data_IF_989798705790
#
_entry.id   IF_989798705790
#
_cell.length_a   1.000
_cell.length_b   1.000
_cell.length_c   1.000
_cell.angle_alpha   90.00
_cell.angle_beta   90.00
_cell.angle_gamma   90.00
#
_symmetry.space_group_name_H-M   'P 1'
#
loop_
_entity.id
_entity.type
_entity.pdbx_description
1 polymer ?
#
# COMPACT_ATOMS: atom_id res chain seq x y z
N UNK A 1 0.82 -44.37 -84.51
CA UNK A 1 2.34 -44.00 -83.54
C UNK A 1 1.62 -43.61 -82.26
N UNK A 2 2.05 -43.68 -81.06
CA UNK A 2 1.12 -43.88 -79.44
C UNK A 2 1.19 -42.07 -79.20
N UNK A 3 -0.07 -42.22 -78.33
CA UNK A 3 -0.03 -41.70 -77.42
C UNK A 3 -0.99 -41.35 -75.72
N UNK A 4 -0.38 -41.82 -74.79
CA UNK A 4 -1.13 -42.33 -73.54
C UNK A 4 -2.14 -41.11 -73.10
N UNK A 5 -3.60 -41.58 -72.69
CA UNK A 5 -4.53 -40.97 -71.35
C UNK A 5 -3.89 -40.76 -70.11
N UNK A 6 -3.74 -39.28 -69.95
CA UNK A 6 -3.82 -38.70 -68.61
C UNK A 6 -4.67 -39.38 -67.36
N UNK A 7 -3.93 -40.01 -66.49
CA UNK A 7 -4.58 -40.35 -64.69
C UNK A 7 -5.29 -39.42 -64.40
N UNK A 8 -6.58 -38.93 -64.83
CA UNK A 8 -7.12 -38.12 -63.27
C UNK A 8 -7.18 -39.06 -62.22
N UNK A 9 -6.54 -38.08 -61.17
CA UNK A 9 -6.61 -38.51 -59.98
C UNK A 9 -7.86 -38.15 -58.77
N UNK A 10 -7.96 -39.17 -58.08
CA UNK A 10 -9.34 -38.86 -57.39
C UNK A 10 -9.03 -38.26 -56.39
N UNK A 11 -9.76 -36.90 -55.83
CA UNK A 11 -10.74 -36.64 -54.95
C UNK A 11 -9.90 -36.78 -53.49
N UNK A 12 -8.59 -36.41 -52.73
CA UNK A 12 -7.71 -36.17 -51.57
C UNK A 12 -8.22 -34.85 -50.74
N UNK A 13 -8.96 -33.81 -51.02
CA UNK A 13 -9.02 -32.52 -50.59
C UNK A 13 -10.41 -32.56 -49.41
N UNK A 14 -11.24 -33.62 -49.49
CA UNK A 14 -12.57 -33.57 -48.40
C UNK A 14 -12.25 -34.04 -46.66
N UNK A 15 -11.22 -34.51 -46.62
CA UNK A 15 -10.50 -35.11 -45.55
C UNK A 15 -10.25 -34.32 -44.31
N UNK A 16 -9.29 -33.37 -45.20
CA UNK A 16 -8.40 -32.17 -44.08
C UNK A 16 -9.00 -31.12 -43.74
N UNK A 17 -10.16 -30.74 -44.48
CA UNK A 17 -11.25 -29.99 -43.86
C UNK A 17 -11.94 -30.07 -42.97
N UNK A 18 -12.51 -31.35 -42.93
CA UNK A 18 -13.57 -31.76 -42.16
C UNK A 18 -13.00 -32.58 -40.13
N UNK A 19 -11.55 -32.88 -40.94
CA UNK A 19 -10.64 -33.32 -39.49
C UNK A 19 -10.68 -31.71 -38.83
N UNK A 20 -10.27 -30.68 -39.55
CA UNK A 20 -10.00 -29.85 -38.62
C UNK A 20 -11.41 -28.62 -37.93
N UNK A 21 -12.72 -28.97 -38.91
CA UNK A 21 -13.93 -28.59 -38.18
C UNK A 21 -14.32 -29.30 -37.10
N UNK A 22 -13.88 -30.58 -37.32
CA UNK A 22 -14.50 -31.46 -35.67
C UNK A 22 -13.48 -31.36 -34.60
N UNK A 23 -12.15 -30.94 -34.74
CA UNK A 23 -11.21 -30.74 -33.64
C UNK A 23 -11.56 -29.45 -33.11
N UNK A 24 -12.08 -28.53 -34.26
CA UNK A 24 -12.79 -26.79 -33.49
C UNK A 24 -13.87 -26.84 -32.96
N UNK A 25 -14.93 -27.50 -33.51
CA UNK A 25 -16.05 -27.78 -32.60
C UNK A 25 -15.99 -28.33 -30.87
N UNK A 26 -15.07 -29.40 -31.35
CA UNK A 26 -14.76 -29.52 -29.36
C UNK A 26 -14.16 -29.09 -28.71
N UNK A 27 -12.89 -28.49 -29.19
CA UNK A 27 -12.17 -27.26 -28.64
C UNK A 27 -12.83 -26.15 -28.40
N UNK A 28 -14.11 -25.80 -29.52
CA UNK A 28 -14.55 -24.51 -28.81
C UNK A 28 -15.80 -25.32 -27.52
N UNK A 29 -16.25 -26.39 -27.87
CA UNK A 29 -17.33 -26.83 -26.71
C UNK A 29 -16.54 -27.46 -25.16
N UNK A 30 -15.33 -27.51 -25.32
CA UNK A 30 -14.29 -27.59 -24.16
C UNK A 30 -13.93 -26.02 -23.33
N UNK A 31 -13.94 -25.64 -24.27
CA UNK A 31 -13.58 -23.94 -23.81
C UNK A 31 -14.94 -23.11 -23.12
N UNK A 32 -16.14 -23.70 -23.70
CA UNK A 32 -17.32 -22.73 -23.10
C UNK A 32 -17.74 -23.34 -21.81
N UNK A 33 -17.13 -25.10 -21.83
CA UNK A 33 -17.12 -25.58 -20.76
C UNK A 33 -16.81 -25.10 -19.28
N UNK A 34 -15.18 -24.73 -20.06
CA UNK A 34 -14.22 -24.34 -19.04
C UNK A 34 -14.66 -22.66 -18.57
N UNK A 35 -15.00 -21.90 -19.23
CA UNK A 35 -15.49 -20.54 -19.33
C UNK A 35 -17.19 -20.40 -18.14
N UNK A 36 -17.70 -21.69 -18.40
CA UNK A 36 -18.76 -21.66 -17.43
C UNK A 36 -18.60 -22.06 -16.08
N UNK A 37 -17.67 -22.95 -16.27
CA UNK A 37 -16.73 -23.42 -14.74
C UNK A 37 -16.22 -22.03 -14.03
N UNK A 38 -15.65 -21.51 -14.22
CA UNK A 38 -14.54 -20.32 -13.88
C UNK A 38 -15.84 -18.95 -13.71
N UNK A 39 -16.87 -18.90 -14.74
CA UNK A 39 -17.46 -17.62 -14.21
C UNK A 39 -18.69 -18.76 -12.98
N UNK A 40 -19.59 -19.82 -13.12
CA UNK A 40 -19.95 -20.26 -11.67
C UNK A 40 -19.23 -20.49 -10.59
N UNK A 41 -17.80 -20.78 -10.51
CA UNK A 41 -17.42 -20.54 -9.52
C UNK A 41 -16.68 -19.08 -9.07
N UNK A 42 -16.63 -18.07 -9.73
CA UNK A 42 -16.28 -16.63 -9.26
C UNK A 42 -17.50 -15.89 -9.09
N UNK A 43 -19.49 -16.35 -9.58
CA UNK A 43 -20.35 -15.89 -8.57
C UNK A 43 -20.83 -16.86 -8.00
N UNK A 44 -20.30 -17.93 -7.27
CA UNK A 44 -20.91 -18.96 -6.36
C UNK A 44 -21.49 -18.04 -5.53
N UNK A 45 -19.94 -17.60 -4.73
CA UNK A 45 -19.54 -16.81 -3.58
C UNK A 45 -20.72 -15.54 -3.87
N UNK A 46 -21.43 -14.90 -4.42
CA UNK A 46 -22.51 -13.79 -4.90
C UNK A 46 -23.98 -13.91 -5.14
N UNK A 47 -23.66 -15.88 -5.52
CA UNK A 47 -25.44 -16.15 -5.71
C UNK A 47 -25.14 -17.18 -4.12
N UNK A 48 -24.31 -17.47 -3.04
CA UNK A 48 -24.87 -18.11 -1.95
C UNK A 48 -25.09 -17.21 -0.80
N UNK A 49 -26.79 -17.28 -0.55
CA UNK A 49 -27.23 -16.28 0.93
C UNK A 49 -26.15 -16.63 1.92
N UNK A 50 -25.22 -15.94 1.80
CA UNK A 50 -24.24 -16.26 3.16
C UNK A 50 -24.51 -15.00 4.50
N UNK A 51 -25.79 -14.99 5.02
CA UNK A 51 -26.18 -13.90 6.04
C UNK A 51 -25.30 -14.65 7.54
N UNK A 52 -25.18 -13.85 8.13
CA UNK A 52 -24.20 -13.69 9.60
C UNK A 52 -24.64 -12.47 10.03
N UNK A 53 -25.33 -12.99 11.48
CA UNK A 53 -25.67 -11.86 12.09
C UNK A 53 -23.59 -12.01 13.24
N UNK A 54 -23.52 -10.73 13.28
CA UNK A 54 -22.72 -10.22 14.38
C UNK A 54 -23.05 -9.30 15.61
N UNK A 55 -22.43 -9.86 16.51
CA UNK A 55 -22.72 -9.90 17.66
C UNK A 55 -22.15 -8.68 18.20
N UNK A 56 -22.07 -7.60 18.09
CA UNK A 56 -21.94 -6.26 17.88
C UNK A 56 -22.34 -5.43 19.33
N UNK A 57 -23.48 -5.78 19.59
CA UNK A 57 -23.98 -5.70 21.33
C UNK A 57 -22.78 -5.83 22.01
N UNK A 58 -22.90 -7.58 21.87
CA UNK A 58 -21.78 -7.70 22.45
C UNK A 58 -20.08 -7.28 23.37
N UNK A 59 -19.81 -6.77 22.15
CA UNK A 59 -18.63 -5.73 21.71
C UNK A 59 -19.09 -4.45 22.51
N UNK A 60 -19.83 -3.93 21.81
CA UNK A 60 -20.35 -2.67 22.43
C UNK A 60 -20.09 -2.19 24.01
N UNK A 61 -20.75 -3.68 24.62
CA UNK A 61 -21.09 -3.65 26.07
C UNK A 61 -19.73 -4.03 26.80
N UNK A 62 -18.81 -5.02 25.74
CA UNK A 62 -17.55 -5.07 26.80
C UNK A 62 -17.01 -3.91 26.76
N UNK A 63 -16.60 -2.91 25.41
CA UNK A 63 -15.69 -1.83 25.43
C UNK A 63 -16.41 -0.69 26.43
N UNK A 64 -17.95 -0.43 26.54
CA UNK A 64 -18.08 0.44 27.24
C UNK A 64 -17.89 -0.01 29.02
N UNK A 65 -17.79 -1.29 29.50
CA UNK A 65 -17.08 -1.65 30.86
C UNK A 65 -16.34 -1.44 30.91
N UNK A 66 -15.28 -1.67 29.75
CA UNK A 66 -13.44 -2.01 29.79
C UNK A 66 -13.15 0.04 29.63
N UNK A 67 -13.91 0.56 28.85
CA UNK A 67 -13.60 2.07 28.74
C UNK A 67 -13.99 3.48 29.84
N UNK A 68 -14.80 2.94 30.68
CA UNK A 68 -15.19 3.67 31.85
C UNK A 68 -14.29 4.08 32.75
N UNK A 69 -14.00 5.42 33.03
CA UNK A 69 -13.43 6.56 34.20
C UNK A 69 -14.33 7.26 34.41
N UNK A 70 -14.66 7.36 35.67
CA UNK A 70 -15.66 8.09 36.13
C UNK A 70 -15.87 9.73 36.24
N UNK A 71 -14.34 10.37 35.38
CA UNK A 71 -14.34 11.56 34.90
C UNK A 71 -14.62 12.16 33.84
N UNK A 72 -15.45 10.85 32.75
CA UNK A 72 -15.33 10.92 31.47
C UNK A 72 -17.04 10.93 31.12
N UNK A 73 -17.67 11.64 31.73
CA UNK A 73 -18.86 11.33 31.10
C UNK A 73 -18.54 12.01 29.02
N UNK A 74 -19.07 11.23 28.02
CA UNK A 74 -18.29 11.50 27.16
C UNK A 74 -18.99 12.60 26.25
N UNK A 75 -18.54 13.66 26.72
CA UNK A 75 -18.31 14.46 25.41
C UNK A 75 -18.29 13.80 24.19
N UNK A 76 -19.46 13.65 23.55
CA UNK A 76 -19.07 13.06 22.13
C UNK A 76 -18.68 14.47 21.33
N UNK A 77 -17.39 15.04 21.50
CA UNK A 77 -16.81 15.95 20.74
C UNK A 77 -16.35 14.40 19.52
N UNK A 78 -16.18 14.94 18.42
CA UNK A 78 -16.04 14.23 17.26
C UNK A 78 -14.29 13.57 17.64
N UNK A 79 -14.70 12.40 18.07
CA UNK A 79 -12.94 11.51 18.51
C UNK A 79 -12.37 11.57 17.11
N UNK A 80 -11.76 12.01 16.78
CA UNK A 80 -10.46 11.61 15.98
C UNK A 80 -9.71 10.41 16.09
N UNK A 81 -9.99 9.65 15.21
CA UNK A 81 -8.97 8.32 15.11
C UNK A 81 -7.66 8.74 15.43
N UNK A 82 -6.65 7.74 16.78
CA UNK A 82 -5.24 8.31 16.49
C UNK A 82 -4.62 7.45 15.87
N UNK A 83 -3.71 7.88 15.02
CA UNK A 83 -2.54 6.85 13.99
C UNK A 83 -2.32 6.12 14.98
N UNK A 84 -2.56 4.55 14.74
CA UNK A 84 -1.91 3.42 15.20
C UNK A 84 -0.39 3.16 15.25
N UNK A 85 0.46 3.74 14.41
CA UNK A 85 1.67 4.12 14.23
C UNK A 85 2.20 5.68 13.97
N UNK A 86 3.41 5.79 14.10
CA UNK A 86 3.90 6.80 14.10
C UNK A 86 5.67 6.81 13.30
N UNK A 87 5.93 7.79 12.19
CA UNK A 87 6.96 7.40 11.41
C UNK A 87 7.86 8.78 11.14
N UNK A 88 9.21 8.61 11.87
CA UNK A 88 9.82 9.98 11.44
C UNK A 88 11.17 9.65 10.59
N UNK A 89 10.90 10.99 9.43
CA UNK A 89 11.71 10.52 8.51
C UNK A 89 12.35 11.82 8.53
N UNK A 90 13.85 11.52 9.04
CA UNK A 90 14.94 12.52 9.25
C UNK A 90 16.37 13.13 7.65
N UNK A 91 15.97 13.98 7.35
CA UNK A 91 16.68 15.02 6.89
C UNK A 91 18.32 15.47 7.38
N UNK A 92 19.25 15.15 7.01
CA UNK A 92 20.48 15.28 7.34
C UNK A 92 21.41 16.04 6.40
N UNK A 93 21.90 17.51 6.35
CA UNK A 93 22.69 17.99 5.14
C UNK A 93 23.87 17.53 5.44
N UNK A 94 24.68 17.35 7.17
CA UNK A 94 26.26 17.12 7.43
C UNK A 94 26.22 15.50 7.76
N UNK A 95 27.20 14.87 7.55
CA UNK A 95 27.71 13.43 8.06
C UNK A 95 27.75 13.39 9.60
N UNK A 96 28.44 14.87 9.95
CA UNK A 96 28.66 15.46 11.03
C UNK A 96 27.90 14.97 11.92
N UNK A 97 26.18 15.32 11.68
CA UNK A 97 25.13 15.18 12.72
C UNK A 97 24.46 13.72 12.98
N UNK A 98 24.75 12.56 11.95
CA UNK A 98 24.42 11.36 11.79
C UNK A 98 24.69 10.19 13.15
N UNK A 99 25.23 10.86 13.75
CA UNK A 99 25.77 9.91 15.34
C UNK A 99 24.57 10.44 16.27
N UNK A 100 24.21 11.75 16.28
CA UNK A 100 23.47 12.55 17.14
C UNK A 100 22.03 12.27 17.03
N UNK A 101 21.98 11.98 15.69
CA UNK A 101 20.48 11.65 15.27
C UNK A 101 20.09 10.24 15.15
N UNK A 102 21.14 9.34 15.10
CA UNK A 102 20.83 8.00 15.46
C UNK A 102 20.60 7.41 16.96
N UNK A 103 21.46 8.12 17.60
CA UNK A 103 21.16 7.95 19.46
C UNK A 103 20.40 8.80 19.92
N UNK A 104 19.86 9.66 19.26
CA UNK A 104 18.62 10.30 19.53
C UNK A 104 17.08 9.30 18.97
N UNK A 105 16.89 8.53 17.81
CA UNK A 105 16.00 7.89 17.31
C UNK A 105 15.98 6.49 17.92
N UNK A 106 17.27 6.07 18.61
CA UNK A 106 17.26 4.68 18.98
C UNK A 106 16.84 5.37 20.62
N UNK A 107 17.23 6.04 21.26
CA UNK A 107 16.25 6.65 22.17
C UNK A 107 15.33 6.78 22.46
N UNK A 108 14.54 7.11 21.78
CA UNK A 108 12.67 7.40 21.39
C UNK A 108 12.28 6.18 20.77
N UNK A 109 13.02 5.12 20.23
CA UNK A 109 12.41 3.76 20.22
C UNK A 109 12.24 2.87 21.16
N UNK A 110 13.34 2.88 22.09
CA UNK A 110 13.53 2.14 23.25
C UNK A 110 12.62 2.85 24.04
N UNK A 111 12.25 4.06 24.77
CA UNK A 111 11.01 4.68 25.25
C UNK A 111 10.23 4.13 25.06
N UNK A 112 9.60 4.46 23.66
CA UNK A 112 8.50 3.97 23.30
C UNK A 112 7.80 2.71 23.27
N UNK A 113 9.31 1.53 22.71
CA UNK A 113 8.93 0.03 22.63
C UNK A 113 8.41 -0.46 24.79
N UNK A 114 8.68 0.32 25.25
CA UNK A 114 8.81 -0.13 26.74
C UNK A 114 9.48 -1.37 26.96
N UNK A 115 9.52 -1.66 28.23
CA UNK A 115 10.28 -2.70 29.12
C UNK A 115 9.95 -4.28 28.26
N UNK A 116 9.56 -4.12 27.54
CA UNK A 116 9.71 -5.94 26.25
C UNK A 116 11.24 -5.99 26.53
N UNK A 117 11.71 -6.90 27.26
CA UNK A 117 13.05 -7.09 27.30
C UNK A 117 13.36 -7.80 25.42
N UNK A 118 14.36 -7.68 24.91
CA UNK A 118 15.39 -8.76 24.29
C UNK A 118 14.62 -10.04 23.93
N UNK A 119 13.93 -10.05 22.57
CA UNK A 119 13.39 -11.02 21.53
C UNK A 119 12.28 -10.88 21.28
N UNK A 120 12.93 -11.16 19.49
CA UNK A 120 12.13 -11.33 18.35
C UNK A 120 11.33 -9.99 17.83
N UNK A 121 10.89 -9.87 16.46
CA UNK A 121 9.79 -8.99 16.24
C UNK A 121 8.56 -9.93 16.09
N UNK A 122 8.03 -9.78 17.48
CA UNK A 122 6.85 -10.78 17.20
C UNK A 122 5.82 -10.00 16.25
N UNK A 123 5.43 -10.38 15.66
CA UNK A 123 4.26 -9.52 14.46
C UNK A 123 2.72 -10.69 14.99
N UNK A 124 2.02 -9.27 15.53
CA UNK A 124 1.86 -7.76 14.98
C UNK A 124 2.46 -6.49 15.67
N UNK A 125 3.26 -5.92 15.27
CA UNK A 125 4.25 -4.49 16.05
C UNK A 125 3.31 -4.08 16.78
N UNK A 126 3.81 -3.46 18.08
CA UNK A 126 3.22 -2.57 18.91
C UNK A 126 2.91 -1.47 18.71
N UNK A 127 2.02 -0.75 18.52
CA UNK A 127 1.21 0.33 18.41
C UNK A 127 1.51 1.59 18.74
N UNK A 128 2.73 1.76 19.35
CA UNK A 128 3.19 2.55 20.03
C UNK A 128 4.61 2.90 19.44
N UNK A 129 5.05 2.07 18.84
CA UNK A 129 6.24 1.98 17.69
C UNK A 129 6.14 3.43 17.05
N UNK A 130 8.04 3.74 17.14
CA UNK A 130 8.59 4.57 15.84
C UNK A 130 9.11 3.89 15.07
N UNK A 131 8.69 4.09 13.40
CA UNK A 131 9.37 4.29 12.55
C UNK A 131 10.26 5.00 12.32
N UNK A 132 11.62 4.96 11.78
CA UNK A 132 12.37 6.01 11.31
C UNK A 132 13.05 5.87 10.10
N UNK A 133 13.28 6.91 9.09
CA UNK A 133 14.34 6.66 8.33
C UNK A 133 15.40 8.19 8.39
N UNK A 134 16.81 7.92 8.20
CA UNK A 134 17.38 8.79 7.96
C UNK A 134 18.27 8.91 6.33
N UNK A 135 18.06 10.43 6.33
CA UNK A 135 19.09 10.57 4.88
C UNK A 135 19.58 11.71 4.49
N UNK A 136 20.67 11.62 3.87
CA UNK A 136 22.05 12.34 3.89
C UNK A 136 21.82 13.37 2.77
N UNK A 137 21.68 14.26 2.71
CA UNK A 137 21.19 15.21 1.61
C UNK A 137 22.35 17.08 1.83
N UNK A 138 23.19 16.50 1.51
CA UNK A 138 24.36 17.87 1.59
C UNK A 138 24.13 19.09 0.38
N UNK A 139 23.66 18.33 -0.82
CA UNK A 139 24.00 19.38 -1.92
C UNK A 139 22.79 20.18 -1.89
N UNK A 140 21.81 19.92 -2.05
CA UNK A 140 20.31 20.72 -1.51
C UNK A 140 20.40 22.17 -1.01
N UNK A 141 21.04 21.87 0.32
CA UNK A 141 21.64 22.99 1.46
C UNK A 141 22.73 23.72 0.96
N UNK A 142 23.68 22.65 0.13
CA UNK A 142 25.02 23.74 -0.34
C UNK A 142 24.99 25.20 -1.00
N UNK A 143 23.95 24.72 -2.39
CA UNK A 143 23.46 25.85 -3.04
C UNK A 143 22.58 26.86 -2.47
N UNK A 144 21.79 26.77 -1.54
CA UNK A 144 20.91 27.63 -0.66
C UNK A 144 21.90 28.45 -0.19
N UNK A 145 22.68 27.59 0.95
CA UNK A 145 23.35 28.47 1.67
C UNK A 145 24.55 29.25 1.58
N UNK A 146 24.66 28.89 0.08
CA UNK A 146 25.99 29.46 -0.56
C UNK A 146 25.67 31.13 -1.64
N UNK A 147 24.15 30.71 -1.91
CA UNK A 147 23.51 32.05 -2.36
C UNK A 147 23.37 32.87 -0.78
N UNK A 148 22.76 32.40 0.11
CA UNK A 148 22.73 33.66 1.37
C UNK A 148 23.90 34.07 1.94
N UNK A 149 25.16 33.24 2.02
CA UNK A 149 26.60 33.78 2.10
C UNK A 149 26.99 34.67 1.38
N UNK A 150 27.09 34.54 0.32
CA UNK A 150 27.17 35.30 -1.04
C UNK A 150 26.68 36.87 -0.34
N UNK A 151 25.31 36.94 0.21
CA UNK A 151 24.89 37.95 0.08
C UNK A 151 25.10 38.53 1.10
N UNK A 152 25.13 37.93 2.14
CA UNK A 152 25.92 38.53 3.40
C UNK A 152 27.21 39.35 3.32
N UNK A 153 28.11 38.65 2.91
CA UNK A 153 29.69 38.95 2.00
C UNK A 153 29.10 40.37 1.35
N UNK A 154 28.69 40.31 0.80
CA UNK A 154 28.47 42.13 -0.09
C UNK A 154 27.44 43.05 0.52
N UNK A 155 27.44 42.68 2.14
CA UNK A 155 27.23 44.02 2.82
C UNK A 155 25.83 43.98 3.41
N UNK A 156 24.71 43.34 2.83
CA UNK A 156 23.00 43.39 2.95
C UNK A 156 23.40 41.46 3.81
N UNK A 157 23.14 41.87 4.63
CA UNK A 157 22.60 40.51 5.96
C UNK A 157 21.44 39.86 5.43
N UNK A 158 21.39 39.05 5.12
CA UNK A 158 19.92 38.68 4.85
C UNK A 158 18.58 38.53 5.94
N UNK A 159 17.65 39.37 5.48
CA UNK A 159 16.55 39.51 6.81
C UNK A 159 16.04 37.89 6.91
N UNK A 160 15.96 38.32 8.44
CA UNK A 160 15.53 36.80 9.38
C UNK A 160 13.96 36.33 8.43
N UNK A 161 13.55 36.65 7.93
CA UNK A 161 12.35 36.24 7.03
C UNK A 161 12.53 35.57 5.79
N UNK A 162 13.84 36.08 5.23
CA UNK A 162 14.26 35.44 4.15
C UNK A 162 15.02 34.52 4.27
N UNK A 163 15.28 34.28 4.97
CA UNK A 163 16.62 32.88 5.45
C UNK A 163 15.65 31.80 6.01
N UNK A 164 14.49 32.26 6.85
CA UNK A 164 13.69 30.96 7.11
C UNK A 164 12.73 31.07 5.79
N UNK A 165 12.54 31.52 5.01
CA UNK A 165 11.26 31.15 3.85
C UNK A 165 12.56 30.53 3.14
N UNK A 166 13.69 30.83 2.86
CA UNK A 166 14.62 29.87 1.79
C UNK A 166 14.68 28.27 2.24
N UNK A 167 14.82 28.29 4.07
CA UNK A 167 15.25 26.85 4.69
C UNK A 167 13.53 26.48 4.25
N UNK A 168 13.05 26.95 4.78
CA UNK A 168 11.30 26.23 5.05
C UNK A 168 11.59 25.72 3.65
N UNK A 169 11.38 26.43 2.26
CA UNK A 169 11.16 26.08 1.31
C UNK A 169 12.00 24.61 0.71
N UNK A 170 13.54 24.55 1.37
CA UNK A 170 14.73 23.77 0.69
C UNK A 170 13.98 22.07 1.95
N UNK A 171 13.19 22.49 3.11
CA UNK A 171 12.44 21.71 4.17
C UNK A 171 11.47 21.02 2.92
N UNK A 172 10.65 22.12 2.35
CA UNK A 172 9.35 22.08 1.83
C UNK A 172 9.63 20.78 0.50
N UNK A 173 10.78 21.01 0.08
CA UNK A 173 11.41 20.53 -1.16
C UNK A 173 11.99 18.87 -0.77
N UNK A 174 12.50 18.61 0.60
CA UNK A 174 13.40 17.47 1.14
C UNK A 174 12.39 16.53 1.43
N UNK A 175 11.15 17.30 2.20
CA UNK A 175 9.90 16.04 2.23
C UNK A 175 8.94 16.21 1.53
N UNK A 176 9.23 16.44 0.26
CA UNK A 176 8.38 16.37 -0.67
C UNK A 176 7.59 15.05 -0.56
N UNK A 177 5.57 15.22 -0.63
CA UNK A 177 4.89 13.96 -0.12
C UNK A 177 4.42 13.80 1.01
N UNK A 178 5.28 14.68 2.10
CA UNK A 178 4.75 14.16 3.62
C UNK A 178 3.55 14.85 3.70
N UNK A 179 3.20 16.28 2.96
CA UNK A 179 2.09 17.19 3.20
C UNK A 179 1.17 15.80 2.47
N UNK A 180 1.15 15.64 1.56
CA UNK A 180 -0.08 15.16 0.64
C UNK A 180 0.10 13.54 0.47
N UNK A 181 0.95 12.38 1.16
CA UNK A 181 0.94 11.77 2.35
C UNK A 181 0.19 11.02 3.34
N UNK A 182 -1.36 11.27 3.62
CA UNK A 182 -1.99 11.45 4.75
C UNK A 182 -1.41 10.02 4.92
N UNK A 183 -1.29 8.86 4.95
CA UNK A 183 -0.90 7.59 5.29
C UNK A 183 0.56 7.43 4.23
N UNK A 184 1.36 6.57 4.87
CA UNK A 184 2.38 5.75 4.20
C UNK A 184 1.94 4.28 4.63
N UNK A 185 1.65 3.38 3.82
CA UNK A 185 1.45 2.01 3.91
C UNK A 185 2.53 1.13 4.50
N UNK A 186 2.98 0.56 5.74
CA UNK A 186 4.16 -0.08 5.51
C UNK A 186 3.78 -1.39 4.50
N UNK A 187 4.84 -1.88 4.38
CA UNK A 187 5.15 -3.21 3.57
C UNK A 187 3.91 -4.16 3.65
N UNK A 188 3.79 -4.34 5.71
CA UNK A 188 2.90 -5.49 5.90
C UNK A 188 1.51 -4.17 5.74
N UNK A 189 0.74 -4.73 5.08
CA UNK A 189 -0.62 -4.98 4.35
C UNK A 189 -1.72 -4.36 5.87
N UNK A 190 -2.15 -3.35 6.05
CA UNK A 190 -2.52 -3.06 7.57
C UNK A 190 -2.24 -2.35 8.51
N UNK A 191 -1.42 -1.47 8.60
CA UNK A 191 -0.32 -1.01 9.22
C UNK A 191 0.15 0.91 8.41
N UNK A 192 -1.41 1.25 9.30
CA UNK A 192 -1.54 3.19 8.60
C UNK A 192 -0.37 3.66 9.39
N UNK A 193 1.01 4.42 9.02
CA UNK A 193 1.96 5.06 9.52
C UNK A 193 1.76 6.99 9.54
N UNK A 194 1.69 7.46 10.46
CA UNK A 194 1.98 9.22 10.61
C UNK A 194 3.11 9.38 9.80
N UNK A 195 3.44 9.86 8.87
CA UNK A 195 4.93 10.08 9.01
C UNK A 195 5.04 11.84 9.47
N UNK A 196 6.22 11.76 10.08
CA UNK A 196 6.62 13.32 10.37
C UNK A 196 8.08 13.61 9.65
N UNK A 197 8.36 14.68 9.30
CA UNK A 197 9.19 14.83 8.60
C UNK A 197 10.15 16.21 9.31
N UNK A 198 11.15 15.74 9.48
CA UNK A 198 12.04 16.85 10.20
C UNK A 198 13.49 17.17 9.42
N UNK A 199 13.85 18.05 8.65
CA UNK A 199 15.15 18.57 8.08
C UNK A 199 15.91 19.30 9.37
N UNK A 200 17.62 18.78 8.88
CA UNK A 200 18.50 19.44 9.78
C UNK A 200 19.46 20.07 8.93
N UNK A 201 19.17 21.66 9.28
CA UNK A 201 20.21 22.51 8.14
C UNK A 201 21.06 23.29 9.21
N UNK A 202 22.70 22.36 8.73
CA UNK A 202 23.50 22.94 9.36
C UNK A 202 24.07 24.71 8.73
N UNK A 203 24.01 25.91 8.87
CA UNK A 203 23.92 27.67 8.99
C UNK A 203 24.81 28.03 9.30
N UNK A 204 25.79 28.50 8.42
CA UNK A 204 27.07 29.66 9.16
C UNK A 204 26.36 30.97 9.75
N UNK A 205 26.91 30.79 10.68
CA UNK A 205 26.79 31.90 11.85
C UNK A 205 26.34 33.35 10.92
N UNK A 206 27.15 33.85 9.99
CA UNK A 206 27.18 35.16 9.37
C UNK A 206 26.27 35.56 8.76
N UNK A 207 25.37 34.12 8.53
CA UNK A 207 24.31 34.33 7.50
C UNK A 207 22.65 34.30 8.77
N UNK A 208 22.77 33.85 9.81
CA UNK A 208 22.06 33.71 10.94
C UNK A 208 21.43 34.96 11.44
N UNK A 209 20.02 35.60 11.37
CA UNK A 209 19.98 36.85 12.36
C UNK A 209 20.08 36.54 13.90
N UNK A 210 19.98 37.59 15.22
CA UNK A 210 19.60 37.79 16.37
C UNK A 210 20.22 36.35 16.90
N UNK A 211 19.56 36.04 18.22
CA UNK A 211 19.80 34.79 18.52
C UNK A 211 20.31 33.27 18.05
N UNK A 212 19.96 33.09 16.66
CA UNK A 212 19.74 32.17 16.01
C UNK A 212 21.33 31.76 15.47
N UNK A 213 22.29 32.55 15.94
CA UNK A 213 23.46 32.39 15.98
C UNK A 213 24.44 31.76 16.49
N UNK A 214 23.60 31.40 18.23
CA UNK A 214 23.82 31.11 19.51
C UNK A 214 23.42 29.67 19.56
N UNK A 215 22.04 29.08 19.35
CA UNK A 215 21.32 28.37 19.63
C UNK A 215 20.74 27.68 18.71
N UNK A 216 20.72 26.01 18.57
CA UNK A 216 19.56 25.48 17.83
C UNK A 216 18.15 26.03 17.37
N UNK A 217 17.25 26.60 16.23
CA UNK A 217 16.42 26.75 16.79
C UNK A 217 15.81 25.82 16.06
N UNK A 218 14.63 24.92 16.07
CA UNK A 218 13.36 24.39 15.07
C UNK A 218 12.31 24.86 15.06
N UNK A 219 11.12 25.02 13.92
CA UNK A 219 10.56 25.79 13.00
C UNK A 219 9.69 24.40 12.78
N UNK A 220 8.19 24.95 12.92
CA UNK A 220 7.08 24.06 12.30
C UNK A 220 6.48 24.72 10.83
N UNK A 221 6.96 23.94 9.68
CA UNK A 221 6.58 24.59 9.12
C UNK A 221 4.81 24.60 8.16
N UNK A 222 4.56 23.36 8.95
CA UNK A 222 2.98 22.98 8.61
C UNK A 222 2.91 21.35 9.33
N UNK A 223 1.63 20.97 8.81
CA UNK A 223 1.62 19.81 9.42
C UNK A 223 2.19 18.08 9.17
N UNK A 224 2.91 18.19 10.44
CA UNK A 224 3.62 17.33 10.33
C UNK A 224 5.23 17.42 9.58
N UNK A 225 4.94 18.70 9.48
CA UNK A 225 6.89 19.33 9.11
C UNK A 225 7.18 20.00 10.14
N UNK A 226 8.86 19.92 10.02
CA UNK A 226 9.61 20.32 10.40
C UNK A 226 11.29 20.64 10.05
N UNK A 227 11.49 22.05 10.54
CA UNK A 227 13.09 21.93 10.38
C UNK A 227 13.63 22.41 11.32
N UNK A 228 15.18 22.37 11.92
CA UNK A 228 16.23 22.56 12.92
C UNK A 228 17.44 23.33 12.32
N UNK A 229 17.80 24.10 12.65
CA UNK A 229 18.97 25.20 12.37
C UNK A 229 19.90 25.26 13.14
N UNK A 230 21.14 24.82 13.06
CA UNK A 230 22.18 24.41 13.90
C UNK A 230 23.12 24.98 13.04
N UNK A 231 23.52 26.26 13.73
CA UNK A 231 24.75 27.11 13.69
C UNK A 231 26.37 26.30 13.89
N UNK A 232 26.88 26.90 12.58
CA UNK A 232 28.04 26.99 12.18
C UNK A 232 29.17 27.89 12.12
N UNK A 233 30.47 27.59 12.94
CA UNK A 233 31.50 28.30 12.53
C UNK A 233 32.79 28.38 11.65
N UNK A 234 32.19 29.69 10.65
CA UNK A 234 33.33 29.58 9.36
C UNK A 234 34.60 29.72 9.93
N UNK A 235 35.66 28.96 9.82
CA UNK A 235 36.71 29.27 9.83
C UNK A 235 37.24 30.73 9.35
N UNK A 236 37.43 31.38 10.64
CA UNK A 236 38.47 32.62 10.53
C UNK A 236 39.81 33.37 9.65
N UNK A 237 39.75 33.46 7.75
CA UNK A 237 40.86 32.85 7.49
C UNK A 237 42.01 34.26 7.96
N UNK A 238 42.11 34.64 8.45
CA UNK A 238 43.02 35.78 9.30
C UNK A 238 43.88 35.52 9.94
N UNK A 239 44.19 33.87 10.44
CA UNK A 239 45.26 32.75 10.52
C UNK A 239 46.23 32.87 9.43
N UNK A 240 45.79 32.93 8.11
CA UNK A 240 46.86 32.21 6.93
C UNK A 240 47.76 33.37 6.54
N UNK A 241 47.91 34.65 7.57
CA UNK A 241 48.57 35.72 6.95
C UNK A 241 50.50 35.80 7.20
N UNK A 242 50.40 34.38 7.44
CA UNK A 242 51.81 34.11 7.75
C UNK A 242 52.72 32.91 6.95
N UNK A 243 52.44 33.03 6.02
CA UNK A 243 53.14 31.51 4.86
C UNK A 243 52.56 31.73 3.38
N UNK A 244 53.24 32.69 2.31
CA UNK A 244 53.56 32.38 1.19
C UNK A 244 52.41 33.20 0.31
N UNK A 245 53.14 33.62 -1.12
CA UNK A 245 51.85 34.31 -1.64
C UNK A 245 51.32 33.13 -3.02
N UNK A 246 51.16 31.95 -2.49
CA UNK A 246 50.09 30.85 -3.11
C UNK A 246 48.94 30.80 -1.88
N UNK A 247 48.89 31.49 -0.97
CA UNK A 247 47.54 30.54 -0.05
C UNK A 247 46.74 31.87 -0.44
N UNK A 248 46.77 33.03 -1.09
CA UNK A 248 45.85 34.20 -2.05
C UNK A 248 44.74 33.88 -3.02
N UNK A 249 44.80 32.36 -2.91
CA UNK A 249 43.61 31.71 -4.22
C UNK A 249 42.91 30.89 -3.11
N UNK A 250 42.52 31.12 -1.74
CA UNK A 250 41.35 30.64 -1.12
C UNK A 250 40.38 31.42 -0.70
N UNK A 251 40.18 32.70 -1.08
CA UNK A 251 39.22 33.59 -1.20
C UNK A 251 37.96 33.35 -2.05
N UNK A 252 37.43 32.71 -1.37
CA UNK A 252 35.33 32.01 -1.52
C UNK A 252 35.51 30.98 -0.95
N UNK A 253 35.02 31.31 0.70
CA UNK A 253 34.67 30.10 1.38
C UNK A 253 33.52 29.01 1.11
N UNK A 254 32.95 28.33 -0.02
CA UNK A 254 32.00 27.22 -0.06
C UNK A 254 32.12 26.30 0.93
N UNK A 255 31.40 27.04 2.09
CA UNK A 255 31.43 26.03 3.70
C UNK A 255 30.68 24.80 2.66
N UNK A 256 30.96 23.62 2.25
CA UNK A 256 30.02 22.66 1.74
C UNK A 256 30.10 22.04 3.05
N UNK A 257 28.47 21.11 3.47
CA UNK A 257 27.61 20.48 4.93
C UNK A 257 28.71 19.16 4.73
N UNK A 258 29.38 18.46 3.49
CA UNK A 258 29.92 17.09 3.39
C UNK A 258 31.27 17.32 4.17
N UNK A 259 32.17 18.51 4.68
CA UNK A 259 33.15 18.58 4.89
C UNK A 259 33.02 19.05 6.28
N UNK A 260 31.87 19.68 7.03
CA UNK A 260 31.72 19.48 7.98
C UNK A 260 32.24 18.75 9.04
N UNK A 261 32.85 19.19 10.47
CA UNK A 261 33.12 17.83 11.15
C UNK A 261 32.57 18.81 12.95
N UNK A 262 32.44 17.61 13.50
CA UNK A 262 31.67 18.02 15.06
C UNK A 262 32.43 19.62 15.84
N UNK A 263 33.41 19.61 15.39
CA UNK A 263 34.05 21.23 15.80
C UNK A 263 33.76 22.62 14.89
N UNK A 264 33.04 22.40 14.07
CA UNK A 264 32.64 22.90 12.95
C UNK A 264 31.43 24.01 13.65
N UNK A 265 30.50 23.16 14.29
CA UNK A 265 29.28 23.50 15.30
C UNK A 265 29.72 24.76 16.76
N UNK A 266 28.84 25.75 16.39
CA UNK A 266 29.19 27.24 17.76
C UNK A 266 28.67 26.66 18.59
N UNK A 267 28.36 25.31 19.00
CA UNK A 267 27.53 24.88 20.47
C UNK A 267 28.26 24.66 21.62
N UNK A 268 27.98 25.68 22.41
CA UNK A 268 29.09 25.87 23.54
C UNK A 268 28.54 25.36 25.40
N UNK A 269 27.33 24.84 25.06
CA UNK A 269 26.72 24.38 25.92
C UNK A 269 26.66 22.88 26.53
N UNK A 270 26.60 22.00 25.25
CA UNK A 270 26.47 20.29 25.29
C UNK A 270 27.29 19.73 24.35
N UNK A 271 28.06 18.60 24.05
CA UNK A 271 27.98 18.32 22.88
C UNK A 271 27.28 18.06 21.84
N UNK A 272 27.47 18.41 20.56
CA UNK A 272 26.77 18.53 19.52
C UNK A 272 25.29 16.84 19.01
N UNK A 273 25.89 16.25 20.10
CA UNK A 273 24.90 15.11 19.66
C UNK A 273 23.72 15.11 21.43
N UNK A 274 24.08 15.69 21.95
CA UNK A 274 22.96 16.12 23.07
C UNK A 274 22.06 17.40 22.84
N UNK A 275 22.17 18.29 21.42
CA UNK A 275 21.92 19.11 21.07
C UNK A 275 20.79 18.92 20.34
N UNK A 276 21.39 17.94 19.00
CA UNK A 276 20.74 17.40 18.05
C UNK A 276 19.54 16.12 18.86
N UNK A 277 20.19 15.73 19.79
CA UNK A 277 19.35 14.74 20.90
C UNK A 277 17.82 15.87 21.25
N UNK A 278 18.61 16.75 21.83
CA UNK A 278 17.21 17.63 22.31
C UNK A 278 16.46 18.20 21.71
N UNK A 279 16.82 18.68 20.13
CA UNK A 279 16.13 19.07 19.16
C UNK A 279 15.12 18.23 18.60
N UNK A 280 15.27 17.27 18.30
CA UNK A 280 14.86 16.24 17.73
C UNK A 280 13.67 15.13 18.87
N UNK A 281 13.96 15.43 19.96
CA UNK A 281 13.17 14.74 20.82
C UNK A 281 12.29 16.02 21.11
N UNK A 282 12.21 17.21 21.27
CA UNK A 282 11.12 18.11 21.39
C UNK A 282 10.70 18.72 20.48
N UNK A 283 10.74 18.59 19.12
CA UNK A 283 10.03 18.62 17.98
C UNK A 283 9.42 17.39 17.47
N UNK A 284 9.56 16.01 18.20
CA UNK A 284 8.45 14.96 18.09
C UNK A 284 7.73 14.68 18.94
N UNK A 285 8.26 15.33 20.37
CA UNK A 285 7.39 15.45 21.14
C UNK A 285 6.04 16.56 21.09
N UNK A 286 6.56 17.59 20.85
CA UNK A 286 5.44 18.86 19.83
C UNK A 286 4.61 18.04 18.88
N UNK A 287 5.09 17.44 17.85
CA UNK A 287 4.38 17.06 16.69
C UNK A 287 3.35 15.75 16.93
N UNK A 288 3.92 15.08 17.96
CA UNK A 288 2.64 13.81 18.47
C UNK A 288 2.09 13.74 19.73
N UNK A 289 2.32 14.84 20.25
CA UNK A 289 1.31 15.99 21.33
C UNK A 289 1.63 15.08 22.48
N UNK A 290 3.12 14.35 22.52
CA UNK A 290 3.99 13.85 24.08
C UNK A 290 4.35 14.50 25.03
N UNK A 291 4.39 14.99 26.16
CA UNK A 291 5.21 16.03 27.09
C UNK A 291 6.62 15.60 26.90
N UNK A 292 6.98 14.34 26.92
CA UNK A 292 8.03 14.28 27.22
C UNK A 292 8.51 12.37 26.74
N UNK A 293 9.60 12.09 26.64
CA UNK A 293 10.26 10.87 26.73
C UNK A 293 10.61 10.29 28.00
N UNK A 294 10.34 10.97 28.93
CA UNK A 294 10.22 10.36 30.34
C UNK A 294 8.97 9.34 30.24
N UNK A 295 9.68 7.96 31.45
CA UNK A 295 8.68 6.89 30.94
C UNK A 295 7.65 6.93 31.55
N UNK A 296 7.75 7.84 32.47
CA UNK A 296 5.77 8.26 33.26
C UNK A 296 5.18 9.32 32.37
N UNK A 297 5.70 10.17 31.54
CA UNK A 297 4.67 10.72 30.53
C UNK A 297 4.52 9.60 29.35
N UNK A 298 5.43 8.54 28.46
CA UNK A 298 4.68 8.16 27.76
C UNK A 298 3.94 7.03 28.42
N UNK A 299 4.23 6.87 29.50
CA UNK A 299 2.97 5.53 29.91
C UNK A 299 1.76 6.43 30.21
N UNK A 300 1.44 7.95 30.40
CA UNK A 300 0.60 8.26 30.41
C UNK A 300 -0.22 8.60 29.33
N UNK A 301 0.47 9.39 28.29
CA UNK A 301 0.48 9.19 26.64
C UNK A 301 -0.37 8.16 26.19
N UNK A 302 0.59 6.79 26.31
CA UNK A 302 -0.10 5.79 25.74
C UNK A 302 -1.35 5.35 26.64
N UNK A 303 -1.62 5.64 27.72
CA UNK A 303 -3.00 5.31 28.22
C UNK A 303 -4.12 5.89 27.71
N UNK A 304 -3.47 7.46 27.26
CA UNK A 304 -4.91 8.35 27.08
C UNK A 304 -5.05 8.07 25.69
N UNK A 305 -4.31 7.26 24.62
CA UNK A 305 -4.39 7.11 23.71
C UNK A 305 -5.25 5.79 23.13
N UNK A 306 -4.88 4.85 24.06
CA UNK A 306 -5.50 3.90 24.14
C UNK A 306 -7.33 3.90 24.61
N UNK A 307 -7.62 4.42 25.86
CA UNK A 307 -8.70 5.12 25.98
C UNK A 307 -9.62 6.10 24.74
N UNK A 308 -8.32 7.03 23.95
CA UNK A 308 -8.89 7.30 23.30
C UNK A 308 -9.68 6.49 21.69
N UNK A 309 -9.07 5.18 21.73
CA UNK A 309 -9.20 4.75 20.96
C UNK A 309 -10.24 3.22 21.07
N UNK A 310 -10.76 3.19 22.46
CA UNK A 310 -11.73 2.81 23.27
C UNK A 310 -12.87 3.61 22.35
N UNK A 311 -13.24 4.46 22.87
CA UNK A 311 -14.15 5.47 23.28
C UNK A 311 -14.47 5.71 21.42
N UNK A 312 -13.41 6.02 20.13
CA UNK A 312 -13.72 5.67 18.95
C UNK A 312 -14.48 4.36 18.18
N UNK A 313 -14.03 3.25 18.90
CA UNK A 313 -14.11 2.36 18.81
C UNK A 313 -15.84 2.00 19.46
N UNK A 314 -15.71 2.61 19.99
CA UNK A 314 -17.57 2.33 20.69
C UNK A 314 -18.52 2.97 19.53
N UNK A 315 -17.71 4.13 19.26
CA UNK A 315 -18.22 5.57 18.66
C UNK A 315 -18.56 4.71 16.53
N UNK A 316 -17.42 4.11 16.24
CA UNK A 316 -17.60 3.71 14.84
C UNK A 316 -18.32 2.13 14.93
N UNK A 317 -18.80 0.99 15.98
CA UNK A 317 -19.31 -0.12 16.41
C UNK A 317 -20.53 0.21 16.29
N UNK A 318 -20.89 1.26 17.09
CA UNK A 318 -22.32 1.74 17.13
C UNK A 318 -23.16 2.24 16.20
N UNK A 319 -22.24 3.24 15.19
CA UNK A 319 -22.61 3.80 13.99
C UNK A 319 -23.03 2.82 13.10
N UNK A 320 -21.99 1.36 12.85
CA UNK A 320 -21.88 0.44 12.04
C UNK A 320 -23.50 -0.36 12.69
N UNK A 321 -24.04 -0.60 13.50
CA UNK A 321 -25.04 -1.85 14.02
C UNK A 321 -26.10 -0.62 13.83
N UNK A 322 -25.90 0.55 13.94
CA UNK A 322 -27.12 1.80 13.61
C UNK A 322 -27.51 1.68 11.93
N UNK A 323 -25.90 1.46 11.38
CA UNK A 323 -26.49 1.38 9.81
C UNK A 323 -26.88 0.35 9.01
N UNK A 324 -26.65 -0.82 9.97
CA UNK A 324 -27.36 -2.40 9.50
C UNK A 324 -28.83 -2.13 10.23
N UNK A 325 -29.38 -2.08 11.12
CA UNK A 325 -30.01 -1.47 11.52
C UNK A 325 -31.72 -0.86 10.54
N UNK A 326 -30.82 0.13 10.57
CA UNK A 326 -31.29 1.53 9.49
C UNK A 326 -31.85 0.63 8.29
N UNK A 327 -31.26 -0.55 7.63
CA UNK A 327 -30.94 -0.88 6.08
C UNK A 327 -31.09 -2.54 6.26
N UNK A 328 -32.55 -2.90 7.04
CA UNK A 328 -32.95 -4.34 6.34
C UNK A 328 -32.77 -5.48 5.46
N UNK A 329 -32.43 -4.99 4.23
CA UNK A 329 -32.33 -5.69 3.22
C UNK A 329 -30.88 -5.41 3.19
N UNK A 330 -30.12 -4.94 4.05
CA UNK A 330 -28.58 -5.39 3.83
C UNK A 330 -28.32 -6.50 4.89
N UNK A 331 -27.56 -7.28 3.64
CA UNK A 331 -27.42 -8.93 3.97
C UNK A 331 -25.58 -8.30 4.28
N UNK A 332 -25.39 -8.84 5.72
CA UNK A 332 -24.25 -9.07 6.27
C UNK A 332 -23.52 -10.33 5.98
N UNK A 333 -22.92 -10.12 4.67
CA UNK A 333 -21.86 -11.42 3.87
C UNK A 333 -20.82 -12.43 5.24
N UNK A 334 -20.71 -13.65 4.95
CA UNK A 334 -19.76 -14.58 5.79
C UNK A 334 -18.15 -14.08 5.63
N UNK A 335 -17.95 -13.50 4.36
CA UNK A 335 -16.71 -12.67 4.82
C UNK A 335 -15.93 -11.89 5.36
N UNK A 336 -17.38 -11.02 6.47
CA UNK A 336 -16.92 -10.46 7.76
C UNK A 336 -16.50 -10.74 9.37
N UNK A 337 -16.90 -12.32 8.99
CA UNK A 337 -16.67 -12.73 10.32
C UNK A 337 -15.69 -12.62 10.75
N UNK A 338 -14.49 -12.87 9.88
CA UNK A 338 -13.09 -13.20 9.80
C UNK A 338 -12.83 -11.82 10.54
N UNK A 339 -13.29 -10.46 10.10
CA UNK A 339 -12.97 -9.02 10.46
C UNK A 339 -13.73 -8.74 11.76
N UNK A 340 -14.86 -9.25 11.98
CA UNK A 340 -15.43 -8.87 13.14
C UNK A 340 -14.46 -10.03 14.73
N UNK A 341 -14.57 -10.95 14.30
CA UNK A 341 -13.80 -11.99 14.77
C UNK A 341 -11.98 -11.57 15.21
N UNK A 342 -11.13 -10.52 14.46
CA UNK A 342 -10.20 -9.86 14.58
C UNK A 342 -10.56 -8.36 15.49
N UNK A 343 -11.69 -7.79 15.38
CA UNK A 343 -12.69 -7.16 16.24
C UNK A 343 -12.54 -7.29 17.68
N UNK A 344 -13.27 -8.58 17.97
CA UNK A 344 -13.38 -9.02 18.84
C UNK A 344 -12.34 -9.44 19.84
N UNK A 345 -11.35 -9.75 19.08
CA UNK A 345 -9.97 -10.35 19.91
C UNK A 345 -9.03 -8.98 20.48
N UNK A 346 -9.16 -7.94 19.30
CA UNK A 346 -8.43 -6.84 20.24
C UNK A 346 -9.41 -6.15 20.89
N UNK A 347 -10.27 -6.45 21.08
CA UNK A 347 -11.07 -5.65 22.28
C UNK A 347 -10.72 -6.49 23.93
N UNK A 348 -10.94 -7.79 23.49
CA UNK A 348 -10.92 -8.92 24.52
C UNK A 348 -9.18 -8.26 24.95
N UNK A 349 -8.16 -8.11 23.86
CA UNK A 349 -6.42 -8.13 24.60
C UNK A 349 -6.79 -6.50 24.88
N UNK A 350 -7.46 -5.86 25.34
CA UNK A 350 -7.33 -4.37 25.33
C UNK A 350 -6.26 -3.54 24.58
N UNK A 351 -6.33 -4.11 23.16
CA UNK A 351 -5.81 -3.55 22.00
C UNK A 351 -6.63 -2.10 21.26
N UNK A 352 -7.05 -1.46 21.82
CA UNK A 352 -7.98 -0.39 21.54
C UNK A 352 -7.37 0.59 20.57
N UNK A 353 -6.36 0.75 20.35
CA UNK A 353 -6.30 1.11 18.99
C UNK A 353 -6.42 0.90 18.26
N UNK A 354 -5.35 -0.27 17.61
CA UNK A 354 -5.76 -1.74 16.80
C UNK A 354 -7.58 -2.41 16.57
N UNK A 355 -8.44 -2.04 17.69
CA UNK A 355 -9.42 -2.33 17.76
C UNK A 355 -10.59 -1.00 16.91
N UNK A 356 -10.06 -0.01 17.19
CA UNK A 356 -10.66 1.35 16.45
C UNK A 356 -10.33 1.36 15.29
N UNK A 357 -8.85 0.77 14.38
CA UNK A 357 -9.11 0.55 13.34
C UNK A 357 -9.35 -0.58 12.88
N UNK A 358 -9.77 -1.81 13.55
CA UNK A 358 -10.57 -2.88 12.74
C UNK A 358 -11.90 -2.27 12.51
N UNK A 359 -12.74 -1.73 13.66
CA UNK A 359 -14.00 -1.08 13.82
C UNK A 359 -14.31 -0.51 12.00
N UNK A 360 -13.33 0.32 12.22
CA UNK A 360 -13.19 1.64 10.88
C UNK A 360 -13.33 0.43 9.40
N UNK A 361 -12.11 -0.64 9.35
CA UNK A 361 -12.57 -1.45 8.12
C UNK A 361 -13.31 -2.10 8.18
N UNK A 362 -14.36 -2.30 8.92
CA UNK A 362 -15.54 -3.21 9.47
C UNK A 362 -16.76 -1.81 8.74
N UNK A 363 -16.52 -1.17 9.19
CA UNK A 363 -17.67 0.22 9.06
C UNK A 363 -17.81 0.77 7.70
N UNK A 364 -16.64 0.85 7.13
CA UNK A 364 -16.49 1.17 5.30
C UNK A 364 -15.58 -0.22 4.62
N UNK A 365 -16.74 -1.44 4.98
CA UNK A 365 -16.56 -2.65 4.02
C UNK A 365 -17.47 -2.09 3.21
N UNK A 366 -16.98 -2.93 2.19
CA UNK A 366 -18.27 -2.12 0.80
C UNK A 366 -19.32 -2.73 0.61
N UNK A 367 -19.53 -3.86 1.53
CA UNK A 367 -20.91 -4.89 2.04
C UNK A 367 -21.83 -4.22 2.99
N UNK A 368 -20.73 -3.47 3.80
CA UNK A 368 -21.70 -2.86 5.16
C UNK A 368 -21.72 -1.66 4.47
N UNK A 369 -21.37 -0.90 4.26
CA UNK A 369 -21.42 0.47 3.72
C UNK A 369 -22.89 0.90 2.35
N UNK A 370 -23.77 1.65 3.72
CA UNK A 370 -25.24 1.53 2.39
C UNK A 370 -24.90 1.92 0.83
N UNK A 371 -23.88 2.99 1.04
CA UNK A 371 -23.87 3.69 -0.37
C UNK A 371 -23.26 2.86 -1.05
N UNK A 372 -22.50 1.65 -1.33
CA UNK A 372 -21.91 1.07 -2.14
C UNK A 372 -22.23 -0.63 -1.92
N UNK A 373 -23.60 -0.48 -1.00
CA UNK A 373 -24.05 -1.85 -0.94
C UNK A 373 -24.97 -2.47 -1.87
N UNK A 374 -24.78 -3.03 -3.53
CA UNK A 374 -25.65 -3.50 -4.23
C UNK A 374 -26.79 -4.54 -3.38
N UNK A 375 -28.19 -4.06 -3.56
CA UNK A 375 -29.03 -5.20 -3.32
C UNK A 375 -29.15 -6.55 -3.80
N UNK A 376 -29.17 -7.53 -3.27
CA UNK A 376 -29.52 -9.07 -3.61
C UNK A 376 -29.57 -9.17 -4.72
N UNK A 377 -31.08 -8.47 -5.14
CA UNK A 377 -32.05 -8.69 -6.08
C UNK A 377 -31.50 -8.26 -7.12
N UNK A 378 -30.92 -6.96 -7.03
CA UNK A 378 -30.05 -5.89 -7.84
C UNK A 378 -28.10 -7.12 -8.52
N UNK A 379 -27.81 -7.64 -7.49
CA UNK A 379 -26.73 -7.97 -8.29
C UNK A 379 -27.16 -9.41 -8.54
N UNK A 380 -28.54 -10.12 -8.36
CA UNK A 380 -28.27 -11.29 -9.29
C UNK A 380 -28.91 -11.04 -10.25
N UNK A 381 -29.66 -9.37 -10.71
CA UNK A 381 -30.15 -9.26 -12.24
C UNK A 381 -28.99 -9.02 -13.10
N UNK A 382 -27.83 -8.18 -12.70
CA UNK A 382 -26.50 -8.09 -12.94
C UNK A 382 -25.62 -8.91 -13.53
N UNK A 383 -25.66 -10.08 -12.51
CA UNK A 383 -24.91 -11.21 -12.82
C UNK A 383 -26.05 -12.27 -13.80
N UNK A 384 -27.09 -12.06 -14.12
CA UNK A 384 -27.62 -12.91 -14.94
C UNK A 384 -27.56 -12.07 -16.59
N UNK A 385 -27.37 -11.22 -16.41
CA UNK A 385 -27.09 -10.56 -17.99
C UNK A 385 -26.01 -10.36 -18.49
N UNK A 386 -24.89 -10.28 -17.38
CA UNK A 386 -23.39 -11.05 -17.59
C UNK A 386 -23.40 -12.16 -18.15
N UNK A 387 -24.18 -13.01 -17.56
CA UNK A 387 -24.29 -14.43 -17.63
C UNK A 387 -25.22 -14.93 -19.34
N UNK A 388 -25.98 -13.99 -19.93
CA UNK A 388 -26.68 -14.41 -20.94
C UNK A 388 -25.87 -14.66 -22.28
N UNK A 389 -24.37 -13.80 -22.38
CA UNK A 389 -23.78 -14.38 -23.38
C UNK A 389 -22.98 -15.48 -23.57
N UNK A 390 -23.09 -16.24 -22.05
CA UNK A 390 -22.20 -17.14 -21.81
C UNK A 390 -23.54 -18.69 -22.30
N UNK A 391 -24.82 -18.37 -21.77
CA UNK A 391 -26.18 -19.21 -21.98
C UNK A 391 -26.32 -18.78 -23.70
N UNK A 392 -26.22 -18.32 -24.49
CA UNK A 392 -26.07 -18.24 -25.98
C UNK A 392 -25.13 -18.84 -26.51
N UNK A 393 -23.84 -18.17 -25.91
CA UNK A 393 -22.68 -19.79 -26.68
C UNK A 393 -22.94 -21.38 -26.17
N UNK A 394 -23.60 -21.46 -24.77
CA UNK A 394 -24.10 -22.52 -24.97
C UNK A 394 -24.71 -23.65 -25.39
N UNK A 395 -25.47 -22.74 -25.93
CA UNK A 395 -27.05 -22.68 -27.06
C UNK A 395 -25.93 -23.38 -28.38
N UNK A 396 -25.08 -22.45 -28.81
CA UNK A 396 -25.12 -22.29 -30.21
C UNK A 396 -23.84 -24.09 -30.63
N UNK A 397 -23.13 -24.33 -29.06
CA UNK A 397 -22.54 -25.17 -28.83
C UNK A 397 -22.98 -26.59 -29.03
N UNK A 398 -24.75 -26.51 -28.38
CA UNK A 398 -25.32 -27.84 -28.49
C UNK A 398 -25.73 -28.01 -29.61
N UNK A 399 -26.38 -27.05 -29.88
CA UNK A 399 -26.40 -26.70 -32.15
C UNK A 399 -25.51 -27.22 -32.40
N UNK A 400 -24.26 -26.98 -32.49
CA UNK A 400 -23.34 -27.51 -33.57
C UNK A 400 -22.87 -28.92 -33.17
N UNK A 401 -23.18 -29.28 -31.90
CA UNK A 401 -22.66 -30.81 -31.45
C UNK A 401 -24.09 -31.82 -32.04
N UNK A 402 -24.75 -31.18 -31.70
CA UNK A 402 -26.35 -31.87 -32.71
C UNK A 402 -26.48 -32.15 -34.17
N UNK A 403 -25.72 -30.99 -34.85
CA UNK A 403 -25.79 -31.48 -36.31
C UNK A 403 -24.11 -32.13 -36.63
N UNK A 404 -23.47 -32.03 -35.93
CA UNK A 404 -21.74 -33.14 -36.35
C UNK A 404 -22.81 -34.17 -36.03
N UNK A 405 -23.32 -34.76 -35.00
CA UNK A 405 -24.16 -36.01 -34.46
C UNK A 405 -24.88 -36.99 -36.12
N UNK A 406 -25.41 -35.52 -36.22
CA UNK A 406 -26.55 -36.12 -37.18
C UNK A 406 -25.70 -35.96 -38.71
N UNK A 407 -24.55 -35.40 -38.86
CA UNK A 407 -23.66 -35.43 -39.77
C UNK A 407 -22.91 -36.96 -39.42
N UNK A 408 -22.80 -37.18 -38.72
CA UNK A 408 -21.47 -38.42 -38.28
C UNK A 408 -22.64 -39.55 -38.51
N UNK A 409 -24.01 -39.98 -38.02
CA UNK A 409 -25.12 -40.06 -38.62
C UNK A 409 -25.29 -40.61 -39.68
N UNK A 410 -25.64 -39.85 -40.62
CA UNK A 410 -25.48 -39.52 -42.11
C UNK A 410 -24.36 -40.54 -42.78
N UNK A 411 -23.20 -39.73 -42.23
CA UNK A 411 -21.84 -40.76 -43.03
C UNK A 411 -21.80 -42.09 -42.72
N UNK A 412 -22.07 -42.37 -41.62
CA UNK A 412 -22.03 -43.71 -41.02
C UNK A 412 -23.08 -45.14 -41.69
N UNK A 413 -24.27 -44.06 -42.12
CA UNK A 413 -25.24 -44.91 -43.05
C UNK A 413 -24.48 -45.17 -44.93
N UNK A 414 -23.72 -43.86 -44.76
CA UNK A 414 -23.82 -43.96 -46.56
C UNK A 414 -22.56 -44.64 -46.56
N UNK A 415 -21.68 -45.06 -45.65
CA UNK A 415 -20.45 -46.18 -45.57
C UNK A 415 -20.93 -47.35 -45.50
N UNK A 416 -21.84 -47.72 -44.76
CA UNK A 416 -22.36 -48.45 -44.62
C UNK A 416 -23.08 -49.51 -45.66
N UNK A 417 -24.12 -48.62 -46.83
CA UNK A 417 -24.32 -48.75 -47.84
C UNK A 417 -23.08 -48.85 -48.95
N UNK A 418 -21.96 -48.29 -49.07
CA UNK A 418 -20.91 -47.97 -49.74
C UNK A 418 -20.28 -49.56 -49.74
N UNK A 419 -20.05 -50.07 -48.18
CA UNK A 419 -19.53 -51.16 -47.67
C UNK A 419 -20.61 -52.43 -48.50
N UNK A 420 -21.55 -52.45 -48.53
CA UNK A 420 -22.67 -52.91 -48.93
C UNK A 420 -22.40 -53.08 -50.53
N UNK A 421 -22.50 -52.40 -51.38
CA UNK A 421 -22.48 -52.09 -52.44
C UNK A 421 -21.09 -52.90 -52.63
N UNK A 422 -19.88 -52.56 -52.40
CA UNK A 422 -18.48 -52.96 -52.42
C UNK A 422 -18.72 -54.50 -52.72
N UNK A 423 -19.09 -54.93 -51.21
CA UNK A 423 -19.40 -56.56 -51.52
C UNK A 423 -19.89 -57.37 -52.53
N UNK A 424 -21.35 -56.65 -52.69
CA UNK A 424 -22.27 -57.15 -54.08
C UNK A 424 -21.08 -57.21 -55.04
N UNK A 425 -19.84 -55.84 -55.54
CA UNK A 425 -19.34 -56.07 -56.92
C UNK A 425 -18.49 -56.88 -56.38
N UNK A 426 -17.96 -57.24 -55.05
CA UNK A 426 -17.05 -58.24 -55.30
C UNK A 426 -16.88 -59.42 -55.35
N UNK A 427 -18.37 -59.73 -55.12
CA UNK A 427 -19.26 -61.00 -55.04
C UNK A 427 -19.44 -61.03 -56.90
N UNK A 428 -19.78 -60.28 -57.47
CA UNK A 428 -19.95 -60.57 -58.71
C UNK A 428 -18.49 -60.79 -60.04
N UNK A 429 -17.99 -60.14 -59.21
CA UNK A 429 -16.16 -60.22 -59.93
C UNK A 429 -15.89 -61.82 -59.70
N UNK A 430 -15.93 -62.00 -58.59
CA UNK A 430 -15.68 -63.35 -58.12
C UNK A 430 -16.04 -64.60 -58.97
N UNK A 431 -17.62 -64.37 -58.98
CA UNK A 431 -18.28 -65.07 -59.91
C UNK A 431 -17.85 -64.91 -61.34
N UNK A 432 -17.37 -64.07 -61.88
CA UNK A 432 -17.03 -63.92 -63.23
C UNK A 432 -15.94 -64.57 -63.83
N UNK A 433 -15.00 -64.11 -62.67
CA UNK A 433 -13.35 -64.75 -62.84
C UNK A 433 -13.43 -66.65 -62.54
N UNK A 434 -14.77 -67.01 -61.62
CA UNK A 434 -15.02 -68.38 -61.61
C UNK A 434 -15.42 -68.95 -62.91
N UNK A 435 -16.35 -67.97 -63.98
CA UNK A 435 -16.89 -68.55 -64.95
C UNK A 435 -15.68 -68.86 -65.82
N UNK A 436 -14.71 -67.61 -65.61
CA UNK A 436 -13.91 -67.44 -66.85
C UNK A 436 -12.67 -68.61 -66.62
N UNK A 437 -12.92 -69.00 -65.41
CA UNK A 437 -11.79 -70.14 -65.84
C UNK A 437 -12.20 -71.45 -65.78
N UNK A 438 -13.59 -71.64 -66.00
CA UNK A 438 -14.22 -72.47 -66.45
C UNK A 438 -14.68 -72.86 -68.18
N UNK A 439 -14.04 -71.76 -69.23
CA UNK A 439 -13.29 -71.47 -70.06
C UNK A 439 -12.47 -71.99 -70.74
N UNK A 440 -11.21 -72.24 -70.06
CA UNK A 440 -10.22 -72.12 -70.42
C UNK A 440 -9.38 -73.29 -69.43
#
# INVERSE_FOLDING_TARGET
MTNSPGRTKPTAATASSETWRRNSTNSFAALNAFIFLVVMSVHWTTMSREHVELPMDRVVAELQASCSDPADTPSLTPSMLPPAFYGLAVWVDSPALLPGVHAALALMKERLAGSLGSAAATVPLPTHTLYSSVRLQSRMRDDVVTALVQEAQSGRLPGAERVARELEHLASQQQLGLPMLKHAFLPEVGQEVELLGLSLFSVPVPVLPGDAASKVQCFISGVRQAYCVLPVEVPDTSDVDRGGADAAAFSKTHVSAASLTPSSYRLRAASLEAEVRAALLSVTTQQIDLASFNPADVAAWKRAREHQGCLYTIASVTSTLRSIAANPNMAVPRSTERMFADLERLVQSRSFLRAARAADDLQFHPSLTPQLYIPWDHAVVFQLIVLLPIVSCALLTARFLVEERRQNRARAKAAAKAKEANKILGEVRDSFTALQKKMC
#
